data_IF_235327364002
#
_entry.id   IF_235327364002
#
_cell.length_a   1.000
_cell.length_b   1.000
_cell.length_c   1.000
_cell.angle_alpha   90.00
_cell.angle_beta   90.00
_cell.angle_gamma   90.00
#
_symmetry.space_group_name_H-M   'P 1'
#
loop_
_entity.id
_entity.type
_entity.pdbx_description
1 polymer ?
#
# COMPACT_ATOMS: atom_id res chain seq x y z
N UNK A 1 -17.00 15.55 -14.96
CA UNK A 1 -16.58 15.10 -13.67
C UNK A 1 -16.14 13.72 -13.40
N UNK A 2 -17.39 12.75 -13.62
CA UNK A 2 -17.00 11.57 -13.24
C UNK A 2 -15.82 10.71 -13.85
N UNK A 3 -15.46 11.08 -15.18
CA UNK A 3 -13.95 9.95 -15.75
C UNK A 3 -12.71 10.66 -14.78
N UNK A 4 -12.89 11.99 -14.64
CA UNK A 4 -11.74 13.01 -13.58
C UNK A 4 -11.38 11.90 -12.55
N UNK A 5 -12.38 11.71 -11.37
CA UNK A 5 -12.41 11.05 -10.07
C UNK A 5 -12.40 9.75 -10.34
N UNK A 6 -12.96 8.95 -11.26
CA UNK A 6 -12.75 7.45 -12.01
C UNK A 6 -10.78 7.58 -12.09
N UNK A 7 -10.34 8.16 -12.90
CA UNK A 7 -8.85 8.11 -13.08
C UNK A 7 -8.07 8.36 -11.96
N UNK A 8 -8.28 9.30 -10.87
CA UNK A 8 -7.25 9.33 -9.67
C UNK A 8 -7.80 8.44 -8.82
N UNK A 9 -9.20 7.96 -8.71
CA UNK A 9 -9.49 6.73 -8.26
C UNK A 9 -8.47 5.57 -8.45
N UNK A 10 -8.33 5.29 -9.53
CA UNK A 10 -7.52 4.07 -10.49
C UNK A 10 -6.42 4.34 -9.56
N UNK A 11 -5.40 6.08 -10.15
CA UNK A 11 -4.07 5.84 -9.78
C UNK A 11 -3.81 5.80 -8.40
N UNK A 12 -4.57 5.88 -7.32
CA UNK A 12 -4.50 5.76 -6.05
C UNK A 12 -4.47 4.58 -5.41
N UNK A 13 -5.32 3.56 -6.13
CA UNK A 13 -5.82 2.21 -6.11
C UNK A 13 -4.35 1.58 -6.24
N UNK A 14 -4.05 1.91 -7.41
CA UNK A 14 -2.19 1.17 -7.99
C UNK A 14 -1.30 1.36 -7.16
N UNK A 15 -1.67 2.84 -6.71
CA UNK A 15 -0.27 3.20 -5.72
C UNK A 15 -0.12 2.20 -4.62
N UNK A 16 -1.69 2.44 -3.53
CA UNK A 16 -1.61 0.99 -2.96
C UNK A 16 -1.52 0.30 -2.38
N UNK A 17 -1.65 -0.58 -4.25
CA UNK A 17 -1.46 -1.92 -4.32
C UNK A 17 0.02 -2.19 -4.66
N UNK A 18 0.83 -1.30 -4.67
CA UNK A 18 2.22 -1.31 -4.93
C UNK A 18 2.83 -0.92 -3.79
N UNK A 19 2.40 -0.36 -2.77
CA UNK A 19 2.71 0.01 -1.52
C UNK A 19 2.87 -0.99 -0.57
N UNK A 20 1.90 -1.68 -0.88
CA UNK A 20 1.22 -3.14 -0.25
C UNK A 20 2.35 -4.06 -0.51
N UNK A 21 2.69 -4.40 -1.93
CA UNK A 21 3.49 -5.30 -2.55
C UNK A 21 4.98 -5.08 -2.06
N UNK A 22 4.88 -3.91 -2.01
CA UNK A 22 6.97 -4.01 -1.44
C UNK A 22 7.04 -4.08 0.43
N UNK A 23 5.61 -3.52 1.03
CA UNK A 23 5.74 -3.78 2.31
C UNK A 23 5.80 -5.11 2.12
N UNK A 24 5.13 -5.98 2.50
CA UNK A 24 5.27 -7.52 2.28
C UNK A 24 6.17 -7.82 1.55
N UNK A 25 6.84 -7.89 0.62
CA UNK A 25 8.05 -8.06 0.26
C UNK A 25 8.86 -8.20 1.30
N UNK A 26 9.29 -6.58 1.62
CA UNK A 26 10.40 -6.21 2.60
C UNK A 26 9.82 -6.91 3.85
N UNK A 27 8.84 -7.13 4.39
CA UNK A 27 8.77 -7.86 6.16
C UNK A 27 9.59 -9.74 5.29
N UNK A 28 8.68 -9.85 4.20
CA UNK A 28 9.77 -11.53 4.46
C UNK A 28 10.57 -11.60 4.30
N UNK A 29 11.94 -10.34 3.11
CA UNK A 29 13.22 -10.53 3.05
C UNK A 29 13.72 -10.03 4.35
N UNK A 30 13.34 -9.04 5.32
CA UNK A 30 14.01 -8.53 6.52
C UNK A 30 13.82 -10.18 7.59
N UNK A 31 12.62 -10.73 7.59
CA UNK A 31 12.47 -11.96 8.08
C UNK A 31 13.69 -13.36 7.80
N UNK A 32 13.72 -13.55 6.22
CA UNK A 32 14.74 -14.36 5.51
C UNK A 32 15.73 -13.82 5.93
N UNK A 33 16.67 -12.45 6.35
CA UNK A 33 17.92 -12.53 6.52
C UNK A 33 18.11 -12.64 7.94
N UNK A 34 17.14 -12.59 8.73
CA UNK A 34 17.39 -12.58 10.42
C UNK A 34 17.37 -14.22 10.60
N UNK A 35 16.84 -15.08 10.13
CA UNK A 35 16.60 -16.34 10.20
C UNK A 35 17.65 -16.63 9.85
N UNK A 36 18.18 -16.55 8.79
CA UNK A 36 19.79 -16.86 8.01
C UNK A 36 20.97 -16.61 8.93
N UNK A 37 20.87 -15.17 9.72
CA UNK A 37 21.69 -15.15 10.52
C UNK A 37 21.88 -15.51 11.55
N UNK A 38 20.85 -16.03 12.37
CA UNK A 38 20.81 -16.62 13.52
C UNK A 38 21.00 -18.49 13.18
N UNK A 39 20.63 -18.94 12.27
CA UNK A 39 21.14 -20.27 11.79
C UNK A 39 22.82 -20.28 11.27
N UNK A 40 23.22 -19.19 10.50
CA UNK A 40 24.94 -19.30 10.45
C UNK A 40 25.06 -19.33 11.78
N UNK A 41 24.61 -18.24 12.59
CA UNK A 41 25.59 -18.28 13.86
C UNK A 41 25.65 -19.56 15.16
N UNK A 42 24.59 -20.13 14.95
CA UNK A 42 24.30 -21.29 15.76
C UNK A 42 24.95 -22.67 15.46
N UNK A 43 24.78 -23.01 14.01
CA UNK A 43 26.05 -23.59 13.05
C UNK A 43 26.95 -23.33 13.62
N UNK A 44 27.66 -22.21 13.24
CA UNK A 44 29.34 -21.95 13.83
C UNK A 44 29.38 -22.33 15.42
N UNK A 45 28.93 -21.78 16.17
CA UNK A 45 28.89 -21.84 17.55
C UNK A 45 28.78 -23.27 17.67
N UNK A 46 27.80 -24.36 17.29
CA UNK A 46 28.00 -25.57 17.65
C UNK A 46 29.41 -26.47 17.18
N UNK A 47 29.69 -25.66 15.87
CA UNK A 47 31.20 -26.56 15.20
C UNK A 47 32.23 -26.13 16.67
N UNK A 48 32.20 -24.93 16.82
CA UNK A 48 33.13 -24.50 17.61
C UNK A 48 33.21 -25.60 18.84
N UNK A 49 31.73 -25.71 19.38
CA UNK A 49 31.77 -26.35 20.67
C UNK A 49 31.83 -28.34 20.80
N UNK A 50 31.71 -28.36 19.17
CA UNK A 50 32.14 -29.83 19.20
C UNK A 50 33.87 -29.88 19.38
N UNK A 51 33.94 -29.01 18.04
CA UNK A 51 35.94 -29.04 18.48
C UNK A 51 36.14 -28.43 19.46
N UNK A 52 35.92 -28.13 20.22
CA UNK A 52 36.57 -27.38 22.17
C UNK A 52 36.49 -28.55 22.53
N UNK A 53 34.90 -29.60 22.68
CA UNK A 53 34.48 -31.19 22.98
C UNK A 53 35.70 -32.15 22.48
N UNK A 54 35.46 -32.43 21.37
CA UNK A 54 36.48 -33.54 20.68
C UNK A 54 38.16 -33.16 21.21
N UNK A 55 38.59 -32.11 21.20
CA UNK A 55 40.09 -31.63 22.06
C UNK A 55 40.13 -32.26 22.85
N UNK A 56 39.27 -31.94 24.23
CA UNK A 56 39.19 -32.33 25.59
C UNK A 56 38.91 -33.65 25.81
N UNK A 57 38.21 -34.54 24.83
CA UNK A 57 37.98 -35.91 24.59
C UNK A 57 38.72 -36.37 24.15
N UNK A 58 40.11 -36.25 23.25
CA UNK A 58 41.14 -36.58 22.42
C UNK A 58 42.53 -36.28 23.59
N UNK A 59 42.22 -35.11 24.36
CA UNK A 59 43.50 -35.36 25.54
C UNK A 59 42.80 -36.12 26.75
N UNK A 60 42.32 -36.45 26.74
CA UNK A 60 41.41 -37.30 27.84
C UNK A 60 41.77 -39.00 27.32
N UNK A 61 41.94 -39.49 26.37
CA UNK A 61 42.64 -40.72 24.90
C UNK A 61 43.67 -41.16 24.70
N UNK A 62 44.53 -39.59 24.94
CA UNK A 62 46.15 -40.12 24.84
C UNK A 62 46.54 -41.04 26.18
N UNK A 63 45.71 -41.47 27.11
CA UNK A 63 46.25 -42.26 28.13
C UNK A 63 46.27 -43.42 28.42
N UNK A 64 44.94 -43.84 27.01
CA UNK A 64 44.44 -45.25 26.91
C UNK A 64 44.41 -45.90 25.31
N UNK A 65 45.72 -46.42 24.70
CA UNK A 65 45.48 -47.17 23.65
C UNK A 65 44.16 -48.10 22.81
N UNK A 66 43.46 -47.88 22.38
CA UNK A 66 43.48 -49.78 21.15
C UNK A 66 42.17 -49.45 20.68
N UNK A 67 42.31 -49.50 19.09
CA UNK A 67 41.32 -49.78 18.19
C UNK A 67 41.12 -48.54 17.36
N UNK A 68 41.14 -48.49 15.95
CA UNK A 68 40.72 -47.51 15.12
C UNK A 68 39.17 -47.88 14.91
N UNK A 69 38.65 -48.90 14.69
CA UNK A 69 36.87 -49.16 14.45
C UNK A 69 36.08 -48.88 15.78
N UNK A 70 36.15 -49.09 16.94
CA UNK A 70 35.87 -48.76 18.13
C UNK A 70 36.12 -47.22 18.67
N UNK A 71 36.64 -46.83 17.74
CA UNK A 71 36.97 -45.04 17.69
C UNK A 71 36.19 -44.43 17.20
N UNK A 72 35.51 -45.20 16.15
CA UNK A 72 34.73 -43.69 15.20
C UNK A 72 33.65 -43.88 16.02
N UNK A 73 33.03 -45.24 16.30
CA UNK A 73 31.56 -45.50 16.97
C UNK A 73 31.73 -44.86 18.31
N UNK A 74 32.57 -44.79 19.14
CA UNK A 74 32.84 -43.31 20.36
C UNK A 74 32.80 -42.73 20.25
N UNK A 75 33.56 -42.13 18.79
CA UNK A 75 33.10 -40.54 18.72
C UNK A 75 32.21 -40.05 18.23
N UNK A 76 31.41 -40.75 17.07
CA UNK A 76 29.40 -40.96 16.76
C UNK A 76 28.83 -40.70 18.09
N UNK A 77 28.93 -41.30 19.16
CA UNK A 77 28.48 -41.52 19.88
C UNK A 77 28.61 -40.03 21.10
N UNK A 78 29.81 -39.54 21.33
CA UNK A 78 30.09 -38.83 22.15
C UNK A 78 29.32 -36.94 21.51
N UNK A 79 29.68 -37.41 19.73
CA UNK A 79 29.19 -36.03 19.16
C UNK A 79 27.60 -35.74 19.43
N UNK A 80 27.09 -37.25 19.01
CA UNK A 80 25.62 -37.04 19.60
C UNK A 80 25.04 -36.89 20.65
N UNK A 81 25.43 -37.36 21.80
CA UNK A 81 25.20 -36.52 23.34
C UNK A 81 25.57 -35.39 23.03
N UNK A 82 26.47 -34.60 22.39
CA UNK A 82 27.39 -33.38 22.80
C UNK A 82 26.05 -32.58 22.28
N UNK A 83 25.58 -32.92 21.00
CA UNK A 83 24.23 -32.20 20.19
C UNK A 83 23.26 -32.01 21.02
N UNK A 84 22.57 -33.22 21.60
CA UNK A 84 21.49 -33.52 22.66
C UNK A 84 21.62 -32.52 23.93
N UNK A 85 22.59 -32.24 24.16
CA UNK A 85 22.81 -31.01 25.37
C UNK A 85 23.07 -29.63 24.74
N UNK A 86 23.08 -29.60 23.47
CA UNK A 86 23.01 -27.80 23.20
C UNK A 86 21.73 -27.52 23.29
N UNK A 87 22.23 -25.83 24.20
CA UNK A 87 20.93 -25.32 24.71
C UNK A 87 20.45 -24.50 23.23
N UNK A 88 19.16 -24.84 22.45
CA UNK A 88 18.27 -24.75 21.43
C UNK A 88 17.22 -23.73 22.02
N UNK A 89 16.81 -22.87 21.66
CA UNK A 89 15.63 -21.99 21.40
C UNK A 89 14.20 -23.03 20.94
N UNK A 90 13.04 -22.69 21.55
CA UNK A 90 12.30 -23.91 21.27
C UNK A 90 11.59 -23.61 19.44
N UNK A 91 11.95 -22.97 19.06
CA UNK A 91 11.57 -23.19 17.13
C UNK A 91 13.05 -23.96 16.71
N UNK A 92 13.92 -23.94 17.10
CA UNK A 92 15.61 -24.53 16.31
C UNK A 92 15.71 -25.85 16.59
N UNK A 93 16.00 -26.54 15.78
CA UNK A 93 16.16 -27.79 15.99
C UNK A 93 17.82 -28.26 15.51
N UNK A 94 18.54 -28.94 15.95
CA UNK A 94 20.01 -28.82 15.39
C UNK A 94 20.36 -30.42 15.12
N UNK A 95 20.43 -30.76 14.32
CA UNK A 95 20.39 -32.43 14.16
C UNK A 95 22.04 -32.79 13.41
N UNK A 96 22.80 -33.77 13.74
CA UNK A 96 23.86 -34.30 13.47
C UNK A 96 23.61 -35.40 12.15
N UNK A 97 24.26 -35.13 10.97
CA UNK A 97 23.75 -36.45 10.03
C UNK A 97 25.09 -36.81 9.60
N UNK A 98 25.15 -38.54 9.50
CA UNK A 98 25.99 -39.03 8.93
C UNK A 98 26.29 -38.80 7.25
N UNK A 99 27.38 -38.14 7.46
CA UNK A 99 28.00 -38.11 5.89
C UNK A 99 27.40 -39.19 4.35
N UNK A 100 28.17 -40.54 4.88
CA UNK A 100 28.16 -41.96 4.58
C UNK A 100 26.68 -42.30 4.31
N UNK A 101 25.97 -42.69 5.50
CA UNK A 101 24.54 -43.58 5.70
C UNK A 101 23.49 -42.62 5.91
N UNK A 102 23.78 -41.28 6.02
CA UNK A 102 22.44 -40.95 6.36
C UNK A 102 21.68 -40.64 7.12
N UNK A 103 21.98 -41.12 8.15
CA UNK A 103 21.77 -41.69 9.74
C UNK A 103 21.76 -40.63 10.31
N UNK A 104 20.43 -40.14 11.62
CA UNK A 104 20.67 -38.89 12.18
C UNK A 104 22.00 -39.66 13.64
N UNK A 105 23.27 -38.85 13.77
CA UNK A 105 23.92 -39.10 14.98
C UNK A 105 23.51 -38.55 16.37
N UNK A 106 22.60 -37.25 16.38
CA UNK A 106 22.10 -36.87 17.26
C UNK A 106 21.30 -35.82 16.75
N UNK A 107 20.19 -35.24 17.87
CA UNK A 107 19.32 -34.39 18.03
C UNK A 107 19.02 -33.53 19.28
N UNK A 108 19.01 -32.26 19.29
CA UNK A 108 18.62 -31.25 20.46
C UNK A 108 17.33 -31.75 21.33
N UNK A 109 17.02 -32.01 22.28
CA UNK A 109 16.42 -32.61 22.89
C UNK A 109 15.47 -31.69 23.46
N UNK A 110 15.47 -30.37 23.61
CA UNK A 110 14.89 -29.28 23.85
C UNK A 110 13.27 -28.90 22.80
N UNK A 111 12.94 -30.08 22.09
CA UNK A 111 12.08 -29.03 21.06
C UNK A 111 11.05 -30.14 21.06
N UNK A 112 9.71 -30.11 21.51
CA UNK A 112 8.97 -31.02 21.01
C UNK A 112 8.39 -31.06 19.40
N UNK A 113 9.00 -30.43 18.97
CA UNK A 113 9.05 -30.47 16.98
C UNK A 113 9.96 -31.75 16.80
N UNK A 114 10.93 -31.80 17.26
CA UNK A 114 12.08 -32.69 16.78
C UNK A 114 11.19 -34.34 17.03
N UNK A 115 10.66 -34.41 17.78
CA UNK A 115 9.75 -35.51 17.72
C UNK A 115 8.55 -36.12 16.95
N UNK A 116 7.59 -34.98 16.10
CA UNK A 116 7.57 -34.82 14.58
C UNK A 116 8.30 -35.17 13.91
N UNK A 117 9.29 -34.78 13.68
CA UNK A 117 10.57 -34.60 12.71
C UNK A 117 10.74 -36.31 12.26
N UNK A 118 10.72 -37.04 13.00
CA UNK A 118 11.25 -38.69 12.91
C UNK A 118 10.54 -39.64 12.35
N UNK A 119 9.65 -39.10 11.81
CA UNK A 119 8.87 -40.08 10.56
C UNK A 119 10.47 -40.38 9.68
N UNK A 120 10.81 -41.01 9.49
CA UNK A 120 11.60 -41.51 8.27
C UNK A 120 11.49 -41.18 6.85
N UNK A 121 10.61 -40.84 6.38
CA UNK A 121 10.26 -40.39 5.05
C UNK A 121 10.24 -39.07 4.84
N UNK A 122 10.73 -38.11 5.90
CA UNK A 122 10.64 -36.79 5.50
C UNK A 122 11.60 -36.38 5.38
N UNK A 123 13.27 -37.25 6.40
CA UNK A 123 14.00 -36.82 6.47
C UNK A 123 15.10 -36.80 5.25
N UNK A 124 14.79 -37.93 4.63
CA UNK A 124 15.75 -38.24 2.95
C UNK A 124 15.46 -36.90 1.63
N UNK A 125 13.88 -36.38 1.93
CA UNK A 125 13.61 -35.48 1.18
C UNK A 125 14.01 -34.38 1.77
N UNK A 126 14.28 -33.58 2.42
CA UNK A 126 14.95 -32.92 3.55
C UNK A 126 16.61 -32.73 3.21
N UNK A 127 17.24 -33.64 3.03
CA UNK A 127 18.98 -33.62 2.79
C UNK A 127 19.08 -33.85 1.37
N UNK A 128 18.37 -34.61 0.55
CA UNK A 128 18.18 -34.36 -0.98
C UNK A 128 18.39 -32.85 -1.15
N UNK A 129 17.68 -32.11 -0.74
CA UNK A 129 17.33 -30.94 -1.10
C UNK A 129 18.68 -29.77 -0.08
N UNK A 130 18.59 -30.35 0.99
CA UNK A 130 19.90 -29.33 1.01
C UNK A 130 21.35 -29.71 0.78
N UNK A 131 21.72 -31.42 0.57
CA UNK A 131 23.18 -31.60 -0.24
C UNK A 131 23.26 -30.58 -1.64
N UNK A 132 21.64 -30.42 -2.06
CA UNK A 132 22.19 -29.71 -3.65
C UNK A 132 22.40 -28.60 -3.75
N UNK A 133 22.71 -27.69 -2.41
CA UNK A 133 22.69 -26.22 -1.89
C UNK A 133 24.38 -26.14 -1.63
N UNK A 134 24.69 -25.09 -1.75
CA UNK A 134 26.36 -24.72 -1.32
C UNK A 134 26.32 -24.60 0.61
N UNK A 135 27.16 -24.88 0.90
CA UNK A 135 27.55 -24.96 2.57
C UNK A 135 27.18 -23.75 3.17
N UNK A 136 26.15 -23.42 3.90
CA UNK A 136 25.39 -22.33 4.83
C UNK A 136 24.49 -21.76 3.22
N UNK A 137 23.96 -22.39 2.61
CA UNK A 137 22.62 -22.23 2.07
C UNK A 137 21.32 -22.26 2.40
N UNK A 138 20.42 -21.66 2.78
CA UNK A 138 19.18 -21.96 3.18
C UNK A 138 18.21 -22.46 2.63
N UNK A 139 17.55 -23.72 2.56
CA UNK A 139 16.53 -24.37 2.01
C UNK A 139 14.92 -23.95 3.06
N UNK A 140 13.46 -23.80 2.08
CA UNK A 140 12.66 -23.99 2.61
C UNK A 140 12.37 -25.45 2.40
N UNK A 141 11.86 -25.73 3.59
CA UNK A 141 11.49 -27.24 3.84
C UNK A 141 10.37 -27.40 4.35
N UNK A 142 9.43 -27.79 3.99
CA UNK A 142 7.81 -28.36 4.24
C UNK A 142 7.67 -29.69 5.11
N UNK A 143 7.16 -29.02 6.29
CA UNK A 143 7.06 -29.84 7.51
C UNK A 143 5.99 -30.51 7.53
N UNK A 144 5.21 -31.56 8.15
CA UNK A 144 3.87 -32.02 7.75
C UNK A 144 2.64 -31.13 8.11
N UNK A 145 2.86 -29.78 8.91
CA UNK A 145 1.81 -28.38 9.04
C UNK A 145 2.84 -27.55 8.86
N UNK A 146 3.58 -27.33 8.74
CA UNK A 146 4.47 -25.65 8.50
C UNK A 146 5.45 -25.47 7.70
N UNK A 147 6.04 -24.80 6.66
CA UNK A 147 7.44 -24.37 6.34
C UNK A 147 8.32 -24.01 7.24
N UNK A 148 9.35 -24.58 7.24
CA UNK A 148 11.08 -24.38 7.87
C UNK A 148 12.17 -24.03 7.04
N UNK A 149 13.15 -22.79 7.78
CA UNK A 149 14.14 -22.95 7.38
C UNK A 149 15.35 -23.71 7.58
N UNK A 150 15.90 -24.15 6.62
CA UNK A 150 17.06 -25.26 7.20
C UNK A 150 18.67 -25.06 6.48
N UNK A 151 19.13 -25.23 7.61
CA UNK A 151 20.55 -25.15 6.44
C UNK A 151 21.32 -26.08 6.73
N UNK A 152 22.78 -26.49 6.57
CA UNK A 152 23.48 -27.43 6.56
C UNK A 152 25.31 -26.75 6.46
N UNK A 153 25.83 -27.24 6.83
CA UNK A 153 26.99 -27.40 7.55
C UNK A 153 27.79 -28.64 7.36
N UNK A 154 28.87 -28.90 6.47
CA UNK A 154 30.10 -29.71 6.97
C UNK A 154 30.95 -29.70 8.01
N UNK A 155 30.27 -30.27 9.08
CA UNK A 155 31.74 -30.52 10.30
C UNK A 155 32.97 -31.59 10.39
N UNK A 156 32.50 -32.34 9.84
CA UNK A 156 34.00 -33.30 9.15
C UNK A 156 33.80 -33.85 8.19
N UNK A 157 34.86 -34.99 7.65
CA UNK A 157 34.24 -35.31 6.01
C UNK A 157 33.38 -36.37 6.48
N UNK A 158 33.10 -36.87 7.78
CA UNK A 158 31.64 -37.84 8.01
C UNK A 158 31.02 -37.61 9.04
N UNK A 159 30.90 -36.03 8.80
CA UNK A 159 29.62 -35.28 10.13
C UNK A 159 29.10 -34.16 8.91
N UNK A 160 27.54 -33.68 8.70
CA UNK A 160 26.87 -32.79 8.60
C UNK A 160 26.19 -32.16 9.71
N UNK A 161 26.41 -31.00 9.71
CA UNK A 161 25.40 -30.25 11.09
C UNK A 161 23.92 -29.44 10.22
N UNK A 162 23.37 -30.11 10.26
CA UNK A 162 21.75 -29.45 10.08
C UNK A 162 21.19 -28.27 10.78
N UNK A 163 21.04 -27.36 10.84
CA UNK A 163 19.93 -26.15 11.66
C UNK A 163 18.73 -26.14 11.06
N UNK A 164 17.83 -26.53 11.98
CA UNK A 164 16.31 -25.97 11.34
C UNK A 164 15.35 -25.01 11.99
N UNK A 165 15.40 -23.81 11.63
CA UNK A 165 14.34 -22.94 12.42
C UNK A 165 13.07 -23.53 11.87
N UNK A 166 11.80 -23.73 12.34
CA UNK A 166 10.44 -24.36 12.45
C UNK A 166 9.89 -23.28 12.75
N UNK A 167 10.59 -21.61 12.73
CA UNK A 167 9.20 -20.19 12.84
C UNK A 167 8.23 -20.30 13.34
N UNK A 168 7.55 -20.88 14.42
CA UNK A 168 6.45 -21.44 15.37
C UNK A 168 6.34 -20.38 16.23
N UNK A 169 7.14 -19.48 16.50
CA UNK A 169 6.65 -18.27 16.78
C UNK A 169 6.70 -16.98 15.54
N UNK A 170 7.83 -17.32 15.23
CA UNK A 170 8.06 -15.94 14.11
C UNK A 170 6.49 -15.74 13.00
N UNK A 171 5.91 -16.93 12.62
CA UNK A 171 5.10 -17.18 11.91
C UNK A 171 3.80 -16.23 12.59
N UNK A 172 3.05 -16.49 13.47
CA UNK A 172 1.94 -15.65 14.28
C UNK A 172 2.34 -14.24 14.47
N UNK A 173 3.98 -13.75 14.65
CA UNK A 173 4.33 -12.36 14.87
C UNK A 173 4.23 -11.39 13.43
N UNK A 174 4.75 -12.45 12.33
CA UNK A 174 5.35 -12.27 11.15
C UNK A 174 3.58 -11.50 10.64
N UNK A 175 3.00 -12.96 10.54
CA UNK A 175 1.24 -12.66 10.06
C UNK A 175 0.49 -11.43 10.73
N UNK A 176 0.58 -11.18 11.91
CA UNK A 176 -0.23 -10.00 13.00
C UNK A 176 0.27 -8.97 12.24
N UNK A 177 1.58 -8.75 11.84
CA UNK A 177 2.64 -7.66 11.34
C UNK A 177 1.93 -7.13 10.43
N UNK A 178 2.02 -8.06 9.06
CA UNK A 178 1.72 -7.89 8.05
C UNK A 178 0.40 -7.63 7.96
N UNK A 179 -0.40 -8.26 9.12
CA UNK A 179 -2.35 -7.61 8.93
C UNK A 179 -2.73 -6.46 9.53
N UNK A 180 -1.56 -5.82 10.21
CA UNK A 180 -1.87 -4.55 11.09
C UNK A 180 -1.25 -3.74 9.91
N UNK A 181 -0.08 -3.81 9.46
CA UNK A 181 0.13 -2.87 7.97
C UNK A 181 -0.91 -2.91 7.05
N UNK A 182 -1.13 -4.06 6.27
CA UNK A 182 -2.07 -3.90 5.35
C UNK A 182 -3.45 -3.00 5.96
N UNK A 183 -3.95 -3.14 7.38
CA UNK A 183 -5.25 -2.64 8.15
C UNK A 183 -4.67 -0.95 8.11
N UNK A 184 -3.93 -0.56 8.50
CA UNK A 184 -3.28 0.78 8.61
C UNK A 184 -3.18 1.32 7.64
N UNK A 185 -2.68 0.74 6.25
CA UNK A 185 -2.70 1.03 4.88
C UNK A 185 -4.19 1.17 4.01
N UNK A 186 -5.26 -0.04 4.94
CA UNK A 186 -6.76 0.30 4.16
C UNK A 186 -7.51 1.79 4.85
N UNK A 187 -7.12 1.73 6.30
CA UNK A 187 -7.91 3.18 6.65
C UNK A 187 -7.05 4.16 6.28
N UNK A 188 -6.25 4.40 6.27
CA UNK A 188 -5.61 5.26 5.35
C UNK A 188 -5.91 5.75 4.19
N UNK A 189 -6.33 4.79 3.07
CA UNK A 189 -6.88 4.81 1.44
C UNK A 189 -8.17 5.11 1.65
N UNK A 190 -9.47 5.08 2.74
CA UNK A 190 -10.72 5.01 3.25
C UNK A 190 -10.90 6.90 3.36
N UNK A 191 -9.67 7.49 4.69
CA UNK A 191 -9.90 8.42 4.95
C UNK A 191 -9.31 9.54 3.84
N UNK A 192 -8.48 9.32 3.39
CA UNK A 192 -7.73 9.83 1.59
C UNK A 192 -9.23 10.19 0.74
N UNK A 193 -9.75 9.28 0.36
CA UNK A 193 -11.22 8.97 -0.53
C UNK A 193 -12.19 9.39 -0.14
N UNK A 194 -12.40 9.72 1.24
CA UNK A 194 -13.51 10.24 1.88
C UNK A 194 -13.64 11.66 2.01
N UNK A 195 -11.74 12.37 2.53
CA UNK A 195 -11.39 13.74 2.23
C UNK A 195 -11.22 14.48 0.84
N UNK A 196 -10.94 13.46 -0.28
CA UNK A 196 -11.00 13.80 -1.64
C UNK A 196 -12.04 14.58 -2.09
N UNK A 197 -12.96 13.40 -1.30
CA UNK A 197 -14.90 13.20 -2.04
C UNK A 197 -15.56 14.36 -1.14
N UNK A 198 -15.23 15.21 -0.05
CA UNK A 198 -15.80 16.01 0.41
C UNK A 198 -15.25 17.48 0.52
N UNK A 199 -14.21 17.59 0.04
CA UNK A 199 -13.37 18.78 -0.14
C UNK A 199 -13.83 18.77 -1.58
N UNK A 200 -13.85 17.96 -2.40
CA UNK A 200 -14.76 18.31 -4.23
C UNK A 200 -15.98 18.91 -3.90
N UNK A 201 -16.49 18.12 -2.91
CA UNK A 201 -17.96 18.91 -2.82
C UNK A 201 -17.93 19.81 -2.42
N UNK A 202 -17.34 20.18 -1.43
CA UNK A 202 -17.33 21.48 -0.59
C UNK A 202 -16.87 22.68 -1.34
N UNK A 203 -15.60 22.68 -2.05
CA UNK A 203 -15.13 23.26 -2.82
C UNK A 203 -15.40 23.94 -3.65
N UNK A 204 -15.92 22.96 -4.92
CA UNK A 204 -16.21 23.02 -6.58
C UNK A 204 -17.67 22.66 -6.55
N UNK A 205 -18.45 21.62 -6.00
CA UNK A 205 -20.26 21.39 -6.73
C UNK A 205 -20.88 22.90 -5.49
N UNK A 206 -20.83 23.02 -4.64
CA UNK A 206 -21.53 24.33 -3.80
C UNK A 206 -21.22 25.38 -4.74
N UNK A 207 -19.97 25.88 -5.14
CA UNK A 207 -19.74 27.13 -5.93
C UNK A 207 -20.46 26.81 -7.19
N UNK A 208 -20.73 25.63 -7.87
CA UNK A 208 -21.05 25.82 -9.29
C UNK A 208 -22.14 25.49 -9.17
N UNK A 209 -23.05 24.73 -8.19
CA UNK A 209 -24.42 25.45 -8.24
C UNK A 209 -24.83 26.68 -7.70
N UNK A 210 -24.53 27.26 -7.25
CA UNK A 210 -24.67 28.48 -6.63
C UNK A 210 -24.14 29.53 -7.79
N UNK A 211 -23.88 29.24 -8.79
CA UNK A 211 -23.18 30.35 -10.00
C UNK A 211 -24.41 30.13 -10.88
N UNK A 212 -25.15 28.72 -10.76
CA UNK A 212 -25.81 28.15 -12.24
C UNK A 212 -27.11 28.85 -11.93
N UNK A 213 -27.37 29.17 -10.67
CA UNK A 213 -28.65 29.56 -9.98
C UNK A 213 -28.79 30.68 -9.94
N UNK A 214 -27.40 31.75 -9.85
CA UNK A 214 -27.47 33.29 -10.06
C UNK A 214 -27.19 33.74 -11.22
N UNK A 215 -27.02 33.41 -12.12
CA UNK A 215 -27.00 32.81 -13.94
C UNK A 215 -28.36 32.40 -14.22
N UNK A 216 -29.21 31.62 -14.10
CA UNK A 216 -30.53 31.52 -14.47
C UNK A 216 -31.59 32.76 -13.76
N UNK A 217 -31.32 33.12 -12.87
CA UNK A 217 -32.03 34.39 -12.18
C UNK A 217 -31.63 35.76 -13.19
N UNK A 218 -30.47 35.65 -13.40
CA UNK A 218 -30.11 36.91 -14.46
C UNK A 218 -30.85 36.59 -15.91
N UNK A 219 -30.95 35.19 -16.65
CA UNK A 219 -31.67 34.94 -17.87
C UNK A 219 -33.40 35.40 -17.60
N UNK A 220 -33.72 34.76 -16.67
CA UNK A 220 -34.94 35.45 -16.10
C UNK A 220 -35.34 37.20 -15.75
N UNK A 221 -34.47 38.04 -16.20
CA UNK A 221 -34.55 39.08 -16.06
C UNK A 221 -34.59 40.08 -14.82
N UNK A 222 -33.84 38.83 -13.96
CA UNK A 222 -33.44 39.59 -12.34
C UNK A 222 -32.41 40.32 -12.20
N UNK A 223 -31.95 41.36 -12.55
CA UNK A 223 -31.07 42.20 -12.82
C UNK A 223 -30.08 42.69 -11.45
N UNK A 224 -31.10 42.60 -10.34
CA UNK A 224 -30.69 42.85 -8.76
C UNK A 224 -29.79 41.22 -8.03
N UNK A 225 -29.55 40.56 -8.84
CA UNK A 225 -28.99 39.43 -8.79
C UNK A 225 -27.75 39.58 -8.13
N UNK A 226 -26.67 39.86 -7.53
CA UNK A 226 -25.56 39.35 -7.07
C UNK A 226 -24.52 37.91 -7.30
N UNK A 227 -23.70 38.43 -7.89
CA UNK A 227 -22.86 37.43 -7.73
C UNK A 227 -21.87 36.88 -6.83
N UNK A 228 -22.27 36.36 -5.70
CA UNK A 228 -21.03 36.11 -4.37
C UNK A 228 -19.80 35.57 -4.74
N UNK A 229 -19.07 36.23 -4.22
CA UNK A 229 -17.43 35.64 -4.32
C UNK A 229 -17.53 34.21 -3.49
N UNK A 230 -16.73 33.23 -4.62
CA UNK A 230 -16.53 31.74 -4.88
C UNK A 230 -15.18 31.48 -3.69
N UNK A 231 -14.95 30.36 -3.34
CA UNK A 231 -13.94 29.73 -2.34
C UNK A 231 -12.41 29.23 -3.16
N UNK A 232 -12.93 29.20 -4.65
CA UNK A 232 -12.02 28.67 -5.47
C UNK A 232 -11.51 29.84 -6.14
N UNK A 233 -10.08 30.40 -6.48
CA UNK A 233 -9.52 31.47 -6.96
C UNK A 233 -9.96 30.75 -8.71
N UNK A 234 -9.84 30.10 -9.02
CA UNK A 234 -10.56 29.55 -10.63
C UNK A 234 -11.80 29.89 -11.00
N UNK A 235 -12.75 29.58 -10.24
CA UNK A 235 -13.89 30.06 -9.75
C UNK A 235 -14.81 31.06 -10.04
N UNK A 236 -13.25 32.48 -8.79
CA UNK A 236 -13.75 33.12 -8.97
C UNK A 236 -13.28 34.58 -10.27
N UNK A 237 -12.36 34.17 -10.80
CA UNK A 237 -12.09 34.57 -12.26
C UNK A 237 -13.06 34.38 -13.39
N UNK A 238 -14.03 32.97 -13.19
CA UNK A 238 -14.99 33.42 -13.95
C UNK A 238 -16.36 34.13 -13.31
N UNK A 239 -16.57 33.91 -12.25
CA UNK A 239 -17.54 34.74 -11.59
C UNK A 239 -17.27 36.21 -11.89
N UNK A 240 -16.07 37.18 -11.66
CA UNK A 240 -15.93 38.24 -11.84
C UNK A 240 -16.12 38.38 -13.05
N UNK A 241 -15.41 37.78 -14.46
CA UNK A 241 -16.03 37.89 -15.36
C UNK A 241 -17.45 37.58 -16.13
N UNK A 242 -18.21 36.95 -15.41
CA UNK A 242 -20.13 37.21 -15.40
C UNK A 242 -20.44 38.25 -14.94
N UNK A 243 -19.78 38.99 -13.54
CA UNK A 243 -20.35 40.17 -13.00
C UNK A 243 -19.59 41.54 -13.46
N UNK A 244 -18.58 41.44 -14.65
CA UNK A 244 -18.73 42.53 -15.61
C UNK A 244 -19.24 42.46 -16.22
N UNK A 245 -19.89 41.41 -17.26
CA UNK A 245 -20.47 40.89 -18.23
C UNK A 245 -22.05 41.76 -17.70
N UNK A 246 -22.78 41.28 -16.32
CA UNK A 246 -23.72 42.12 -16.30
C UNK A 246 -23.57 43.24 -15.67
N UNK A 247 -22.68 43.88 -15.36
CA UNK A 247 -22.50 45.26 -14.98
C UNK A 247 -22.43 45.73 -16.31
N UNK A 248 -21.91 45.81 -17.20
CA UNK A 248 -22.00 46.36 -19.07
C UNK A 248 -23.08 46.23 -19.38
N UNK A 249 -24.16 45.18 -19.33
CA UNK A 249 -25.09 45.13 -19.75
C UNK A 249 -26.32 45.96 -19.39
N UNK A 250 -26.56 45.75 -17.87
CA UNK A 250 -27.19 46.82 -17.00
C UNK A 250 -27.02 48.26 -17.43
N UNK A 251 -25.87 48.68 -17.43
CA UNK A 251 -25.15 50.28 -17.84
C UNK A 251 -25.73 50.79 -19.36
N UNK A 252 -25.54 49.83 -20.34
CA UNK A 252 -26.12 49.62 -21.26
C UNK A 252 -27.56 50.25 -21.71
N UNK A 253 -28.34 49.08 -21.29
CA UNK A 253 -29.75 49.15 -20.80
C UNK A 253 -30.07 50.62 -20.53
N UNK A 254 -29.61 50.79 -18.93
CA UNK A 254 -30.29 52.11 -18.49
C UNK A 254 -29.72 53.79 -19.47
N UNK A 255 -28.36 53.63 -20.11
CA UNK A 255 -27.83 54.42 -21.12
C UNK A 255 -29.04 54.75 -22.52
N UNK A 256 -29.64 53.28 -22.75
CA UNK A 256 -30.69 53.68 -23.87
C UNK A 256 -31.29 53.83 -23.40
N UNK A 257 -32.14 53.40 -22.21
CA UNK A 257 -33.11 54.05 -21.78
C UNK A 257 -33.28 55.78 -21.37
N UNK A 258 -32.09 56.36 -21.17
CA UNK A 258 -31.89 57.31 -20.38
C UNK A 258 -31.73 58.70 -22.19
N UNK A 259 -30.72 57.75 -23.12
CA UNK A 259 -31.05 58.30 -24.52
C UNK A 259 -32.26 58.56 -24.95
N UNK A 260 -33.18 57.66 -24.67
CA UNK A 260 -34.56 57.49 -25.48
C UNK A 260 -35.59 58.34 -24.19
N UNK A 261 -35.29 58.48 -23.15
CA UNK A 261 -36.10 59.67 -22.52
C UNK A 261 -35.70 60.76 -22.39
N UNK A 262 -34.45 61.33 -23.31
CA UNK A 262 -33.63 62.83 -23.39
C UNK A 262 -33.95 62.68 -25.16
N UNK A 263 -34.68 61.79 -25.58
CA UNK A 263 -35.18 62.53 -27.03
C UNK A 263 -36.36 63.51 -27.26
N UNK A 264 -35.88 64.79 -27.19
CA UNK A 264 -36.92 65.78 -26.82
C UNK A 264 -38.58 65.44 -27.63
N UNK A 265 -39.55 66.31 -26.85
CA UNK A 265 -40.96 65.40 -26.73
C UNK A 265 -41.39 65.90 -28.59
N UNK A 266 -40.66 66.76 -29.18
CA UNK A 266 -40.55 66.97 -30.75
C UNK A 266 -40.59 65.61 -31.52
N UNK A 267 -39.42 64.69 -31.28
CA UNK A 267 -38.87 63.68 -31.76
C UNK A 267 -39.20 62.22 -31.75
N UNK A 268 -40.03 61.84 -32.30
CA UNK A 268 -40.68 59.98 -31.74
C UNK A 268 -39.20 59.56 -32.72
N UNK A 269 -38.93 58.37 -32.35
CA UNK A 269 -38.12 57.37 -32.64
C UNK A 269 -38.69 56.01 -32.20
N UNK A 270 -38.43 55.34 -33.64
CA UNK A 270 -38.92 53.47 -33.30
C UNK A 270 -37.84 53.13 -34.22
N UNK A 271 -37.45 51.45 -33.69
CA UNK A 271 -36.66 50.77 -34.41
C UNK A 271 -38.27 49.58 -34.90
N UNK A 272 -38.04 49.41 -36.53
CA UNK A 272 -38.59 48.00 -36.94
C UNK A 272 -37.75 47.22 -36.61
N UNK A 273 -38.22 45.81 -36.11
CA UNK A 273 -38.12 44.29 -36.26
C UNK A 273 -38.88 43.77 -37.04
N UNK A 274 -38.70 42.38 -37.81
CA UNK A 274 -39.13 41.73 -38.49
C UNK A 274 -40.03 41.00 -37.92
N UNK A 275 -40.28 41.01 -36.65
CA UNK A 275 -42.09 40.79 -35.68
C UNK A 275 -42.20 42.28 -35.21
N UNK A 276 -43.96 42.07 -35.95
CA UNK A 276 -44.46 43.42 -34.91
C UNK A 276 -44.27 43.49 -33.46
N UNK A 277 -44.12 42.31 -32.50
CA UNK A 277 -43.98 42.34 -31.66
C UNK A 277 -42.98 42.70 -30.82
N UNK A 278 -42.10 42.79 -31.31
CA UNK A 278 -40.69 43.12 -31.32
C UNK A 278 -40.29 44.63 -31.67
N UNK A 279 -41.33 45.52 -32.26
CA UNK A 279 -41.55 46.80 -33.09
C UNK A 279 -41.46 47.33 -31.70
N UNK A 280 -39.82 48.72 -31.92
CA UNK A 280 -39.70 49.58 -30.16
C UNK A 280 -39.98 50.67 -30.84
N UNK A 281 -40.96 51.55 -29.93
CA UNK A 281 -41.38 53.14 -29.95
C UNK A 281 -41.02 53.71 -29.10
N UNK A 282 -40.78 55.04 -29.20
CA UNK A 282 -40.31 55.89 -27.85
C UNK A 282 -41.65 56.32 -27.11
N UNK A 283 -41.75 56.62 -26.18
CA UNK A 283 -43.02 56.97 -25.41
C UNK A 283 -43.77 58.14 -25.92
N UNK A 284 -42.82 58.99 -26.85
CA UNK A 284 -43.67 59.95 -27.25
C UNK A 284 -44.12 59.98 -28.42
N UNK A 285 -43.70 58.72 -29.03
CA UNK A 285 -43.89 58.59 -30.89
C UNK A 285 -45.41 58.97 -30.74
N UNK A 286 -46.25 58.34 -30.39
CA UNK A 286 -47.71 58.46 -30.86
C UNK A 286 -48.28 59.89 -30.52
N UNK A 287 -47.76 60.67 -29.53
CA UNK A 287 -48.00 62.21 -29.47
C UNK A 287 -47.22 63.18 -31.01
N UNK A 288 -45.84 62.36 -31.11
CA UNK A 288 -45.61 63.03 -32.10
C UNK A 288 -45.87 62.82 -33.68
N UNK A 289 -46.65 61.61 -33.78
CA UNK A 289 -47.31 60.99 -34.80
C UNK A 289 -48.81 61.75 -35.33
N UNK A 290 -49.37 62.12 -34.40
CA UNK A 290 -50.89 62.78 -33.77
C UNK A 290 -51.64 61.59 -33.76
N UNK A 291 -51.16 60.62 -33.37
CA UNK A 291 -51.98 59.23 -33.08
C UNK A 291 -53.27 59.38 -32.02
N UNK A 292 -54.15 59.05 -32.05
CA UNK A 292 -55.03 58.96 -30.76
C UNK A 292 -54.58 57.68 -29.54
N UNK A 293 -54.86 57.88 -28.53
CA UNK A 293 -54.37 56.64 -27.70
C UNK A 293 -55.24 55.28 -28.11
N UNK A 294 -56.32 55.34 -28.74
CA UNK A 294 -56.88 54.41 -29.43
C UNK A 294 -56.21 53.14 -30.43
N UNK A 295 -54.83 54.09 -31.68
CA UNK A 295 -54.04 53.74 -32.37
C UNK A 295 -53.16 53.15 -32.08
N UNK A 296 -53.01 53.40 -30.63
CA UNK A 296 -51.22 52.86 -29.93
C UNK A 296 -51.14 51.61 -29.22
N UNK A 297 -52.12 50.67 -29.53
CA UNK A 297 -52.59 49.30 -28.53
C UNK A 297 -52.67 48.23 -30.09
#
# INVERSE_FOLDING_TARGET
>A
MKKLYWRILILFTVVTACLLGVSITGVIHIQWAQDRGYLEEILTDTQKLLGAGEECYGSSRESTSQDEEGTQEDSRSFIGQMIRNIPTNQTTILVGIDAKTHEIIGITENNMSAQELMDKKGWGRILEKLQKLEEGEMAAIHLSNYFATAAMVRYSPDIFLVGIDTGADSSVGVGTNIFRLSASILISYVVIAVFIRLSMKKLFLTDIDKIQNQVLRLLEGNYDTEFEACQSEEIELMVSAIRDLKNGYVHKTERMNKIFNSIGPNIGSFELLDSLQANFFSDNFAKVMGWKQEEVE
#
